data_IF_959358719885
#
_entry.id   IF_959358719885
#
_cell.length_a   1.000
_cell.length_b   1.000
_cell.length_c   1.000
_cell.angle_alpha   90.00
_cell.angle_beta   90.00
_cell.angle_gamma   90.00
#
_symmetry.space_group_name_H-M   'P 1'
#
loop_
_entity.id
_entity.type
_entity.pdbx_description
1 polymer ?
#
# COMPACT_ATOMS: atom_id res chain seq x y z
N UNK A 1 16.20 -3.76 -6.77
CA UNK A 1 15.86 -1.89 -6.57
C UNK A 1 16.26 -1.66 -5.12
N UNK A 2 17.32 -0.84 -4.57
CA UNK A 2 17.27 -0.48 -3.29
C UNK A 2 16.24 0.62 -2.77
N UNK A 3 15.57 0.27 -1.56
CA UNK A 3 14.23 1.24 -1.33
C UNK A 3 15.00 2.18 -0.14
N UNK A 4 14.95 3.67 -0.29
CA UNK A 4 15.47 4.14 0.48
C UNK A 4 14.18 5.48 1.02
N UNK A 5 13.00 5.50 0.13
CA UNK A 5 11.99 6.47 0.74
C UNK A 5 11.04 5.62 0.50
N UNK A 6 9.65 5.58 1.34
CA UNK A 6 8.56 5.37 1.44
C UNK A 6 7.83 6.32 2.30
N UNK A 7 7.04 6.40 1.96
CA UNK A 7 5.61 7.37 2.46
C UNK A 7 4.27 6.71 2.56
N UNK A 8 3.02 6.43 3.23
CA UNK A 8 1.58 6.66 3.20
C UNK A 8 1.45 7.54 2.11
N UNK A 9 0.70 7.56 0.91
CA UNK A 9 0.16 8.94 -0.34
C UNK A 9 -1.25 9.20 -0.03
N UNK A 10 -1.92 8.57 0.99
CA UNK A 10 -3.12 8.41 1.00
C UNK A 10 -3.83 7.20 0.73
N UNK A 11 -5.53 7.00 1.16
CA UNK A 11 -6.27 6.32 1.38
C UNK A 11 -7.53 6.58 0.31
N UNK A 12 -8.32 5.63 -1.02
CA UNK A 12 -9.71 6.33 -1.18
C UNK A 12 -10.54 5.47 -1.07
N UNK A 13 -11.84 5.31 -0.34
CA UNK A 13 -12.62 4.70 -0.01
C UNK A 13 -13.78 5.19 -0.68
N UNK A 14 -14.16 5.96 -1.90
CA UNK A 14 -14.95 6.35 -2.64
C UNK A 14 -14.51 6.40 -4.32
N UNK A 15 -15.30 6.00 -5.45
CA UNK A 15 -14.46 5.79 -6.64
C UNK A 15 -14.53 7.19 -7.09
N UNK A 16 -14.95 8.71 -6.53
CA UNK A 16 -15.00 9.97 -6.64
C UNK A 16 -13.53 10.32 -6.47
N UNK A 17 -13.21 9.99 -5.53
CA UNK A 17 -11.54 10.37 -5.25
C UNK A 17 -10.67 10.08 -6.23
N UNK A 18 -9.48 11.06 -6.58
CA UNK A 18 -8.59 11.10 -7.09
C UNK A 18 -7.34 10.18 -6.55
N UNK A 19 -7.24 9.57 -7.42
CA UNK A 19 -5.74 8.44 -7.30
C UNK A 19 -4.58 9.59 -7.74
N UNK A 20 -3.31 9.43 -6.80
CA UNK A 20 -2.19 9.97 -7.25
C UNK A 20 -1.81 9.86 -8.61
N UNK A 21 -1.56 11.26 -9.29
CA UNK A 21 -1.09 11.06 -10.36
C UNK A 21 0.77 11.36 -10.91
N UNK A 22 0.81 11.17 -12.07
CA UNK A 22 2.70 11.14 -12.39
C UNK A 22 3.38 10.40 -12.25
N UNK A 23 3.30 8.99 -11.92
CA UNK A 23 3.77 8.29 -11.44
C UNK A 23 3.13 6.84 -12.20
N UNK A 24 3.50 5.61 -12.26
CA UNK A 24 3.86 4.04 -12.63
C UNK A 24 2.53 3.64 -11.15
N UNK A 25 2.02 2.90 -11.49
CA UNK A 25 1.33 2.48 -10.35
C UNK A 25 1.90 0.53 -10.80
N UNK A 26 1.64 -0.14 -9.70
CA UNK A 26 1.83 -1.53 -9.04
C UNK A 26 0.59 -1.80 -8.03
N UNK A 27 -0.43 -2.29 -8.26
CA UNK A 27 -1.60 -2.97 -7.63
C UNK A 27 -1.31 -4.44 -7.36
N UNK A 28 -1.41 -4.63 -5.49
CA UNK A 28 -1.47 -6.00 -4.76
C UNK A 28 -3.36 -6.13 -4.91
N UNK A 29 -3.51 -7.49 -5.62
CA UNK A 29 -5.31 -7.64 -5.39
C UNK A 29 -4.98 -9.27 -4.57
N UNK A 30 -6.20 -9.34 -4.11
CA UNK A 30 -6.26 -10.70 -3.53
C UNK A 30 -7.31 -10.69 -2.26
N UNK A 31 -7.58 -12.51 -1.98
CA UNK A 31 -8.72 -12.55 -0.56
C UNK A 31 -8.56 -11.50 0.71
N UNK A 32 -9.31 -11.34 1.21
CA UNK A 32 -9.09 -11.16 2.81
C UNK A 32 -8.41 -12.38 3.83
N UNK A 33 -7.30 -11.35 4.06
CA UNK A 33 -6.52 -12.27 4.79
C UNK A 33 -5.56 -13.12 4.24
N UNK A 34 -5.48 -12.73 2.97
CA UNK A 34 -3.93 -14.20 2.48
C UNK A 34 -3.00 -13.20 2.38
N UNK A 35 -2.41 -12.40 3.14
CA UNK A 35 -1.27 -12.00 3.85
C UNK A 35 -0.74 -10.56 2.70
N UNK A 36 -1.42 -10.07 1.84
CA UNK A 36 -1.32 -8.49 1.15
C UNK A 36 -0.63 -7.96 2.05
N UNK A 37 -0.94 -7.17 2.62
CA UNK A 37 -0.34 -6.04 3.49
C UNK A 37 0.56 -6.65 4.52
N UNK A 38 0.82 -8.12 5.32
CA UNK A 38 1.97 -8.76 5.49
C UNK A 38 3.57 -8.22 4.20
N UNK A 39 2.59 -9.03 3.12
CA UNK A 39 3.85 -8.92 1.62
C UNK A 39 4.38 -7.49 1.69
N UNK A 40 3.51 -6.68 1.42
CA UNK A 40 3.55 -4.94 0.89
C UNK A 40 4.95 -4.52 1.96
N UNK A 41 4.61 -5.17 3.44
CA UNK A 41 5.59 -4.27 4.55
C UNK A 41 6.49 -5.21 4.17
N UNK A 42 6.80 -6.51 3.50
CA UNK A 42 8.13 -7.08 3.67
C UNK A 42 8.90 -6.45 2.63
N UNK A 43 8.30 -6.22 1.04
CA UNK A 43 8.82 -5.97 -0.31
C UNK A 43 9.33 -4.16 -0.21
N UNK A 44 8.29 -3.41 0.86
CA UNK A 44 8.94 -2.44 1.58
C UNK A 44 9.71 -2.26 2.79
N UNK A 45 10.53 -3.27 2.53
CA UNK A 45 11.25 -3.77 4.31
C UNK A 45 11.01 -2.66 5.19
N UNK A 46 9.47 -2.61 5.61
CA UNK A 46 9.14 -2.05 6.58
C UNK A 46 8.56 -2.92 7.30
N UNK A 47 9.19 -4.25 7.99
CA UNK A 47 8.34 -5.04 8.94
C UNK A 47 8.78 -4.38 9.96
N UNK A 48 9.91 -3.36 10.50
CA UNK A 48 10.23 -2.96 12.14
C UNK A 48 9.20 -1.69 11.90
N UNK A 49 8.86 -0.95 10.79
CA UNK A 49 8.29 0.26 10.96
C UNK A 49 6.94 0.05 10.02
N UNK A 50 5.70 -0.65 10.60
CA UNK A 50 4.77 -1.60 9.65
C UNK A 50 4.05 -0.08 8.98
N UNK A 51 4.42 0.17 7.65
CA UNK A 51 3.22 0.85 6.91
C UNK A 51 1.87 0.98 6.49
N UNK A 52 1.82 -0.81 6.29
CA UNK A 52 0.73 -1.24 5.42
C UNK A 52 -0.03 -2.17 6.94
N UNK A 53 -0.95 -1.52 7.16
CA UNK A 53 -2.30 -1.84 8.27
C UNK A 53 -2.60 -3.40 7.91
N UNK A 54 -1.89 -4.47 9.05
CA UNK A 54 -2.23 -5.32 8.98
C UNK A 54 -3.21 -5.99 10.15
N UNK A 55 -4.46 -6.39 9.64
CA UNK A 55 -5.66 -6.84 10.38
C UNK A 55 -5.92 -8.20 10.16
N UNK A 56 -6.46 -9.30 11.32
CA UNK A 56 -7.02 -10.54 11.05
C UNK A 56 -8.27 -10.54 11.14
N UNK A 57 -8.90 -9.13 11.33
CA UNK A 57 -10.55 -9.21 11.27
C UNK A 57 -10.97 -8.21 9.67
N UNK A 58 -11.84 -9.65 8.89
CA UNK A 58 -12.04 -9.15 7.74
C UNK A 58 -12.95 -7.69 7.49
N UNK A 59 -12.48 -7.45 6.22
CA UNK A 59 -13.34 -6.17 6.26
C UNK A 59 -12.82 -4.73 6.76
N UNK A 60 -11.51 -4.73 7.09
CA UNK A 60 -10.60 -3.66 8.17
C UNK A 60 -10.15 -2.45 6.34
N UNK A 61 -10.00 -3.24 5.59
CA UNK A 61 -9.28 -2.43 4.17
C UNK A 61 -10.35 -2.41 3.75
N UNK A 62 -10.98 -1.94 3.29
CA UNK A 62 -12.11 -1.13 2.61
C UNK A 62 -11.92 -0.11 1.56
N UNK A 63 -10.76 0.91 1.57
CA UNK A 63 -9.88 1.44 0.41
C UNK A 63 -8.80 1.06 0.25
N UNK A 64 -8.60 1.42 -1.00
CA UNK A 64 -7.51 1.86 -1.85
C UNK A 64 -6.31 2.46 -1.18
N UNK A 65 -4.96 2.03 -0.86
CA UNK A 65 -4.10 2.41 -0.17
C UNK A 65 -2.69 2.31 -0.99
N UNK A 66 -2.09 3.63 -0.65
CA UNK A 66 -1.20 4.05 -1.86
C UNK A 66 0.19 4.37 -1.16
N UNK A 67 1.19 3.76 -1.09
CA UNK A 67 2.61 4.04 -1.09
C UNK A 67 3.55 4.21 -2.05
N UNK A 68 3.99 5.73 -1.74
CA UNK A 68 5.29 6.46 -2.63
C UNK A 68 6.34 5.64 -2.18
N UNK A 69 6.55 5.20 -3.47
CA UNK A 69 7.95 4.24 -3.60
C UNK A 69 9.32 5.35 -4.23
N UNK A 70 10.29 5.46 -3.47
CA UNK A 70 11.26 6.47 -4.21
C UNK A 70 10.97 7.58 -5.09
N UNK A 71 10.24 8.13 -4.65
CA UNK A 71 9.37 9.26 -5.31
C UNK A 71 9.10 8.97 -6.73
N UNK A 72 9.08 7.48 -7.06
CA UNK A 72 9.50 6.66 -8.46
C UNK A 72 8.13 6.47 -9.28
N UNK A 73 7.25 5.25 -8.10
CA UNK A 73 6.24 4.92 -8.10
C UNK A 73 5.22 4.34 -7.04
N UNK A 74 3.91 4.37 -7.19
CA UNK A 74 3.04 4.05 -6.41
C UNK A 74 2.76 2.02 -5.85
N UNK A 75 2.41 1.88 -4.72
CA UNK A 75 1.89 0.60 -4.50
C UNK A 75 0.55 0.53 -4.18
#
# INVERSE_FOLDING_TARGET
MKIRKVEFAGSLGRPDQRAPADLPHVAFSGRSNVGKSSLINVLLRRTRSKIARVSSTPGKTRTLNFYRVNDRFYL
#
